data_IF_477714087424
#
_entry.id   IF_477714087424
#
_cell.length_a   1.000
_cell.length_b   1.000
_cell.length_c   1.000
_cell.angle_alpha   90.00
_cell.angle_beta   90.00
_cell.angle_gamma   90.00
#
_symmetry.space_group_name_H-M   'P 1'
#
loop_
_entity.id
_entity.type
_entity.pdbx_description
1 polymer ?
#
# COMPACT_ATOMS: atom_id res chain seq x y z
N UNK A 1 -34.39 35.80 3.20
CA UNK A 1 -34.92 34.29 2.85
C UNK A 1 -33.46 33.73 2.05
N UNK A 2 -32.68 32.67 3.22
CA UNK A 2 -31.64 32.01 2.26
C UNK A 2 -32.66 30.82 1.81
N UNK A 3 -32.13 31.02 0.15
CA UNK A 3 -32.57 29.84 -0.84
C UNK A 3 -31.52 29.03 -0.29
N UNK A 4 -31.82 27.65 0.53
CA UNK A 4 -31.10 26.07 0.07
C UNK A 4 -31.60 25.89 -0.72
N UNK A 5 -31.14 26.36 -1.97
CA UNK A 5 -30.73 25.53 -3.18
C UNK A 5 -29.78 24.32 -3.05
N UNK A 6 -29.42 23.52 -2.37
CA UNK A 6 -28.78 22.49 -2.03
C UNK A 6 -29.59 21.18 -2.86
N UNK A 7 -28.87 21.09 -4.30
CA UNK A 7 -29.40 19.84 -5.08
C UNK A 7 -29.12 18.82 -4.37
N UNK A 8 -29.37 17.60 -3.34
CA UNK A 8 -29.19 16.69 -2.75
C UNK A 8 -28.65 15.78 -3.47
N UNK A 9 -28.96 15.43 -4.79
CA UNK A 9 -29.04 14.32 -5.67
C UNK A 9 -27.46 14.82 -6.32
N UNK A 10 -26.97 15.71 -6.50
CA UNK A 10 -25.54 16.50 -6.68
C UNK A 10 -24.89 16.08 -5.34
N UNK A 11 -24.85 16.29 -4.17
CA UNK A 11 -24.13 16.19 -2.77
C UNK A 11 -24.35 14.87 -2.36
N UNK A 12 -24.99 13.92 -2.94
CA UNK A 12 -24.94 11.94 -2.84
C UNK A 12 -23.79 11.63 -3.56
N UNK A 13 -23.96 12.15 -4.65
CA UNK A 13 -22.83 11.89 -5.91
C UNK A 13 -21.33 12.67 -5.51
N UNK A 14 -21.34 13.71 -5.22
CA UNK A 14 -19.76 14.22 -4.97
C UNK A 14 -19.58 13.28 -3.83
N UNK A 15 -20.24 13.11 -2.54
CA UNK A 15 -19.88 12.18 -1.43
C UNK A 15 -19.25 10.89 -1.75
N UNK A 16 -20.11 10.67 -2.76
CA UNK A 16 -19.71 9.17 -3.67
C UNK A 16 -18.27 9.00 -3.61
N UNK A 17 -18.05 10.20 -4.37
CA UNK A 17 -16.34 10.11 -5.40
C UNK A 17 -15.38 11.11 -4.05
N UNK A 18 -16.03 11.11 -3.36
CA UNK A 18 -14.63 11.85 -1.95
C UNK A 18 -14.63 10.58 -1.36
N UNK A 19 -16.03 9.58 -0.86
CA UNK A 19 -15.62 8.51 -0.41
C UNK A 19 -14.71 7.30 -0.62
N UNK A 20 -14.56 7.34 -2.30
CA UNK A 20 -14.09 6.74 -3.13
C UNK A 20 -12.69 6.71 -2.90
N UNK A 21 -12.67 8.32 -3.07
CA UNK A 21 -10.97 9.06 -3.38
C UNK A 21 -10.47 9.01 -1.94
N UNK A 22 -11.12 8.81 -0.98
CA UNK A 22 -10.54 8.75 0.03
C UNK A 22 -9.79 7.34 0.72
N UNK A 23 -9.27 6.83 -0.19
CA UNK A 23 -8.09 5.76 -0.20
C UNK A 23 -7.57 5.71 -1.65
N UNK A 24 -6.30 5.58 -1.83
CA UNK A 24 -5.35 5.11 -2.98
C UNK A 24 -6.03 4.42 -3.43
N UNK A 25 -6.20 3.91 -5.01
CA UNK A 25 -6.26 3.00 -5.46
C UNK A 25 -5.79 1.81 -6.10
N UNK A 26 -4.30 1.59 -4.98
CA UNK A 26 -3.69 0.24 -4.73
C UNK A 26 -4.24 -0.32 -3.39
N UNK A 27 -4.75 0.46 -2.82
CA UNK A 27 -5.32 0.06 -1.34
C UNK A 27 -6.50 -0.66 -1.46
N UNK A 28 -7.35 0.14 -2.06
CA UNK A 28 -8.49 -0.46 -2.85
C UNK A 28 -8.41 -1.70 -3.63
N UNK A 29 -7.64 -1.84 -4.30
CA UNK A 29 -7.61 -3.15 -5.15
C UNK A 29 -6.96 -4.29 -3.62
N UNK A 30 -6.38 -3.69 -3.06
CA UNK A 30 -5.75 -4.95 -1.88
C UNK A 30 -6.85 -5.28 -1.42
N UNK A 31 -7.75 -3.66 -1.13
CA UNK A 31 -9.01 -4.75 -0.28
C UNK A 31 -9.76 -5.80 -0.96
N UNK A 32 -10.07 -5.04 -2.25
CA UNK A 32 -11.02 -5.87 -3.14
C UNK A 32 -10.46 -7.29 -3.20
N UNK A 33 -8.82 -7.72 -3.00
CA UNK A 33 -8.66 -9.30 -3.67
C UNK A 33 -8.27 -9.68 -1.76
N UNK A 34 -8.27 -9.07 -0.75
CA UNK A 34 -8.21 -9.34 0.59
C UNK A 34 -9.54 -10.06 0.56
N UNK A 35 -10.67 -9.60 0.26
CA UNK A 35 -12.10 -9.97 0.79
C UNK A 35 -12.72 -10.68 -0.18
N UNK A 36 -12.37 -11.24 -1.63
CA UNK A 36 -11.86 -12.01 -2.51
C UNK A 36 -11.50 -13.64 -1.88
N UNK A 37 -10.47 -13.61 -1.24
CA UNK A 37 -9.97 -14.63 -0.77
C UNK A 37 -10.54 -15.07 0.65
N UNK A 38 -11.16 -14.37 1.22
CA UNK A 38 -12.04 -14.55 2.24
C UNK A 38 -13.47 -14.92 1.56
N UNK A 39 -14.07 -14.70 0.59
CA UNK A 39 -15.17 -15.22 0.09
C UNK A 39 -15.18 -16.67 -0.26
N UNK A 40 -13.70 -16.94 -1.08
CA UNK A 40 -13.53 -17.94 -1.15
C UNK A 40 -13.32 -18.94 0.15
N UNK A 41 -12.82 -18.70 0.74
CA UNK A 41 -13.01 -19.46 2.17
C UNK A 41 -14.49 -19.46 2.61
N UNK A 42 -15.14 -18.58 2.90
CA UNK A 42 -16.13 -19.07 3.20
C UNK A 42 -17.62 -19.80 2.23
N UNK A 43 -17.32 -19.80 1.17
CA UNK A 43 -18.05 -20.62 -0.19
C UNK A 43 -17.67 -21.90 0.21
N UNK A 44 -16.19 -22.48 0.40
CA UNK A 44 -15.52 -24.14 0.70
C UNK A 44 -16.20 -24.62 1.77
N UNK A 45 -16.25 -23.13 3.22
CA UNK A 45 -16.45 -24.23 3.97
C UNK A 45 -18.20 -24.10 4.53
N UNK A 46 -19.03 -23.50 3.57
CA UNK A 46 -20.34 -23.50 3.80
C UNK A 46 -20.92 -22.17 4.32
N UNK A 47 -20.21 -21.28 4.81
CA UNK A 47 -20.15 -20.02 5.06
C UNK A 47 -21.25 -18.82 4.35
N UNK A 48 -21.54 -17.79 5.05
CA UNK A 48 -21.76 -16.61 4.27
C UNK A 48 -20.69 -15.92 4.51
N UNK A 49 -20.24 -15.08 3.28
CA UNK A 49 -19.25 -13.50 3.47
C UNK A 49 -19.61 -12.52 4.11
N UNK A 50 -20.74 -12.30 3.54
CA UNK A 50 -21.62 -10.90 3.22
C UNK A 50 -23.29 -11.16 3.71
N UNK A 51 -23.77 -10.36 4.70
CA UNK A 51 -23.12 -10.20 5.93
C UNK A 51 -21.94 -11.46 6.91
N UNK A 52 -21.12 -11.45 7.16
CA UNK A 52 -20.33 -12.33 8.04
C UNK A 52 -20.47 -11.85 9.70
N UNK A 53 -20.04 -12.77 10.06
CA UNK A 53 -20.05 -12.39 11.96
C UNK A 53 -18.45 -12.70 12.41
N UNK A 54 -18.32 -11.95 13.58
CA UNK A 54 -16.93 -11.75 14.00
C UNK A 54 -16.64 -13.81 14.40
N UNK A 55 -17.15 -14.50 14.31
CA UNK A 55 -16.45 -16.28 14.79
C UNK A 55 -16.00 -16.83 13.32
N UNK A 56 -17.32 -16.27 12.25
CA UNK A 56 -16.65 -16.71 10.77
C UNK A 56 -15.30 -16.14 10.77
N UNK A 57 -14.66 -14.91 10.96
CA UNK A 57 -13.88 -14.09 10.51
C UNK A 57 -12.44 -14.30 11.18
N UNK A 58 -13.00 -14.89 12.94
CA UNK A 58 -11.49 -15.19 13.69
C UNK A 58 -11.41 -16.84 13.06
N UNK A 59 -12.38 -17.39 12.28
CA UNK A 59 -11.93 -18.71 11.76
C UNK A 59 -10.86 -18.83 10.06
N UNK A 60 -11.58 -18.09 9.76
CA UNK A 60 -10.48 -17.36 8.76
C UNK A 60 -9.01 -16.96 9.07
N UNK A 61 -9.31 -16.07 10.11
CA UNK A 61 -7.51 -15.59 10.54
C UNK A 61 -6.85 -16.74 10.92
N UNK A 62 -7.59 -17.72 11.80
CA UNK A 62 -7.14 -18.73 12.13
C UNK A 62 -6.56 -19.87 10.86
N UNK A 63 -6.93 -20.17 9.99
CA UNK A 63 -6.75 -21.02 8.82
C UNK A 63 -6.18 -20.18 8.43
N UNK A 64 -5.71 -18.95 7.95
CA UNK A 64 -4.45 -18.05 7.11
C UNK A 64 -3.48 -18.75 7.79
N UNK A 65 -3.69 -18.40 9.36
CA UNK A 65 -2.40 -18.59 10.15
C UNK A 65 -1.88 -20.38 10.09
N UNK A 66 -2.48 -21.11 10.00
CA UNK A 66 -2.03 -22.66 10.01
C UNK A 66 -1.45 -22.69 8.36
N UNK A 67 -1.91 -21.91 7.42
CA UNK A 67 -1.46 -21.55 5.95
C UNK A 67 -0.23 -21.15 6.17
N UNK A 68 0.71 -20.17 7.23
CA UNK A 68 1.73 -19.78 7.50
C UNK A 68 1.99 -18.60 7.02
N UNK A 69 0.94 -17.72 6.77
CA UNK A 69 0.54 -16.08 6.37
C UNK A 69 1.38 -15.28 7.72
N UNK A 70 1.91 -14.73 7.07
CA UNK A 70 2.20 -13.47 8.13
C UNK A 70 1.47 -12.47 8.73
N UNK A 71 1.44 -12.46 10.39
CA UNK A 71 0.88 -11.45 11.15
C UNK A 71 0.29 -10.42 10.44
N UNK A 72 1.36 -9.55 9.84
CA UNK A 72 0.92 -8.35 9.09
C UNK A 72 -0.49 -8.43 8.18
N UNK A 73 0.31 -9.74 7.07
CA UNK A 73 -0.64 -9.84 6.31
C UNK A 73 -2.79 -10.31 6.86
N UNK A 74 -2.31 -11.22 7.97
CA UNK A 74 -3.80 -11.41 8.70
C UNK A 74 -4.25 -10.09 9.39
N UNK A 75 -3.38 -8.98 10.07
CA UNK A 75 -4.03 -7.45 10.47
C UNK A 75 -4.62 -7.10 9.34
N UNK A 76 -4.04 -6.89 7.87
CA UNK A 76 -4.72 -6.35 6.80
C UNK A 76 -5.88 -6.82 6.33
N UNK A 77 -5.73 -8.00 5.87
CA UNK A 77 -6.96 -8.84 5.87
C UNK A 77 -8.25 -8.59 7.00
N UNK A 78 -8.28 -8.67 8.04
CA UNK A 78 -9.09 -7.61 8.71
C UNK A 78 -9.77 -6.33 8.74
N UNK A 79 -8.98 -5.95 8.68
CA UNK A 79 -9.15 -4.05 8.14
C UNK A 79 -9.39 -4.36 6.60
N UNK A 80 -9.64 -5.16 5.66
CA UNK A 80 -9.97 -5.58 4.08
C UNK A 80 -11.91 -5.92 4.74
N UNK A 81 -11.70 -6.73 5.27
CA UNK A 81 -13.24 -7.08 5.19
C UNK A 81 -13.81 -6.37 6.14
N UNK A 82 -13.67 -5.94 7.39
CA UNK A 82 -14.14 -4.61 7.94
C UNK A 82 -14.59 -3.35 7.36
N UNK A 83 -13.52 -2.88 6.53
CA UNK A 83 -13.74 -1.87 5.89
C UNK A 83 -15.03 -2.19 4.47
N UNK A 84 -14.92 -3.63 3.96
CA UNK A 84 -15.62 -4.03 2.93
C UNK A 84 -17.47 -4.05 3.56
N UNK A 85 -17.45 -4.58 4.41
CA UNK A 85 -18.77 -4.42 5.22
C UNK A 85 -19.33 -3.15 5.64
N UNK A 86 -18.46 -2.60 5.85
CA UNK A 86 -18.74 -1.04 5.85
C UNK A 86 -19.37 -0.49 4.95
N UNK A 87 -18.92 -0.71 3.57
CA UNK A 87 -18.79 0.02 2.12
C UNK A 87 -20.17 -0.47 1.71
N UNK A 88 -20.56 -1.87 2.09
CA UNK A 88 -21.85 -2.48 1.98
C UNK A 88 -22.89 -2.35 2.79
N UNK A 89 -22.50 -1.25 3.78
CA UNK A 89 -23.85 -1.12 4.96
C UNK A 89 -23.90 -2.10 5.98
N UNK A 90 -23.14 -3.03 6.11
CA UNK A 90 -22.69 -3.98 7.05
C UNK A 90 -22.31 -3.64 8.31
N UNK A 91 -22.37 -4.39 9.20
CA UNK A 91 -22.21 -4.16 10.55
C UNK A 91 -21.34 -5.03 11.16
N UNK A 92 -19.64 -5.14 11.21
CA UNK A 92 -18.65 -6.08 11.54
C UNK A 92 -18.23 -5.85 12.52
N UNK A 93 -18.42 -5.95 13.77
CA UNK A 93 -17.21 -6.13 15.12
C UNK A 93 -15.28 -6.44 14.92
N UNK A 94 -14.92 -5.66 14.38
CA UNK A 94 -13.55 -6.57 14.33
C UNK A 94 -12.68 -6.16 15.33
N UNK A 95 -13.66 -5.98 16.37
CA UNK A 95 -13.04 -5.91 17.35
C UNK A 95 -13.77 -6.62 18.61
N UNK A 96 -14.21 -7.64 18.23
CA UNK A 96 -14.65 -8.66 19.14
C UNK A 96 -13.76 -9.05 20.17
N UNK A 97 -13.78 -9.91 20.82
CA UNK A 97 -12.78 -10.18 21.92
C UNK A 97 -12.59 -11.99 21.23
N UNK A 98 -13.67 -12.70 20.29
CA UNK A 98 -12.88 -13.46 19.84
C UNK A 98 -11.77 -13.57 18.45
N UNK A 99 -11.89 -12.12 17.96
CA UNK A 99 -11.02 -11.71 16.51
C UNK A 99 -10.15 -11.64 17.63
N UNK A 100 -10.07 -10.74 18.74
CA UNK A 100 -8.37 -10.07 19.18
C UNK A 100 -8.03 -11.14 20.07
N UNK A 101 -8.76 -12.21 20.81
CA UNK A 101 -7.97 -12.98 21.78
C UNK A 101 -7.53 -13.87 20.49
N UNK A 102 -7.67 -14.48 20.31
CA UNK A 102 -7.52 -14.95 18.60
C UNK A 102 -6.21 -14.74 17.85
N UNK A 103 -6.32 -13.61 17.30
CA UNK A 103 -4.65 -12.69 17.17
C UNK A 103 -4.05 -12.25 17.65
N UNK A 104 -4.17 -12.40 19.17
CA UNK A 104 -3.13 -12.91 20.56
C UNK A 104 -1.98 -13.52 20.48
N UNK A 105 -3.34 -14.68 20.62
CA UNK A 105 -3.04 -16.23 20.57
C UNK A 105 -2.04 -17.24 19.66
N UNK A 106 -2.55 -16.48 18.25
CA UNK A 106 -1.67 -16.61 16.88
C UNK A 106 -0.50 -15.76 17.15
N UNK A 107 -0.27 -14.66 17.87
CA UNK A 107 0.84 -14.12 17.93
C UNK A 107 1.67 -14.58 19.11
N UNK A 108 1.18 -14.91 20.06
CA UNK A 108 2.50 -15.50 21.10
C UNK A 108 2.50 -16.43 20.29
N UNK A 109 1.88 -17.64 19.45
CA UNK A 109 2.42 -18.55 19.50
C UNK A 109 3.30 -18.57 18.16
N UNK A 110 3.13 -18.01 17.23
CA UNK A 110 4.01 -17.75 15.89
C UNK A 110 5.23 -16.48 15.95
N UNK A 111 5.05 -15.90 17.26
CA UNK A 111 5.74 -14.64 17.42
C UNK A 111 5.50 -13.58 16.25
N UNK A 112 6.20 -12.59 16.12
CA UNK A 112 6.27 -11.46 15.26
C UNK A 112 6.96 -10.50 14.95
N UNK A 113 7.75 -11.60 14.83
CA UNK A 113 9.77 -10.74 14.56
C UNK A 113 9.50 -11.36 12.94
N UNK A 114 9.47 -9.32 12.59
CA UNK A 114 10.31 -9.08 10.87
C UNK A 114 11.20 -9.70 10.92
N UNK A 115 11.84 -10.57 9.94
CA UNK A 115 12.87 -10.11 9.09
C UNK A 115 13.12 -9.28 8.16
N UNK A 116 14.29 -7.78 9.00
CA UNK A 116 14.41 -6.79 7.87
C UNK A 116 15.19 -7.67 6.54
N UNK A 117 14.98 -6.57 5.47
CA UNK A 117 16.08 -6.57 4.77
C UNK A 117 17.33 -5.78 4.82
N UNK A 118 18.66 -6.86 4.37
CA UNK A 118 19.48 -6.01 4.25
C UNK A 118 19.87 -4.73 3.27
N UNK A 119 20.16 -3.67 4.01
CA UNK A 119 20.63 -2.40 3.10
C UNK A 119 21.21 -3.04 2.06
N UNK A 120 21.10 -1.84 1.00
CA UNK A 120 22.30 -1.72 0.03
C UNK A 120 23.43 -0.99 0.56
N UNK A 121 24.84 -1.69 0.87
CA UNK A 121 25.78 -0.42 0.91
C UNK A 121 26.30 -0.16 0.00
N UNK A 122 27.14 0.99 -0.34
CA UNK A 122 27.86 1.52 -1.48
C UNK A 122 28.68 0.54 -2.81
N UNK A 123 29.40 -0.07 -1.57
CA UNK A 123 30.21 -1.18 -2.48
C UNK A 123 29.10 -2.14 -3.35
N UNK A 124 27.87 -2.59 -2.84
CA UNK A 124 26.70 -3.11 -3.31
C UNK A 124 26.28 -2.14 -5.15
N UNK A 125 26.13 -1.08 -4.34
CA UNK A 125 25.91 -0.18 -5.50
C UNK A 125 26.81 0.29 -6.74
N UNK A 126 28.01 -0.18 -6.08
CA UNK A 126 29.01 -0.09 -7.36
C UNK A 126 29.02 -1.44 -8.29
N UNK A 127 29.10 -2.58 -7.39
CA UNK A 127 28.44 -3.90 -8.24
C UNK A 127 27.41 -3.69 -9.20
N UNK A 128 26.08 -3.18 -8.69
CA UNK A 128 25.35 -3.32 -9.48
C UNK A 128 25.36 -2.07 -10.68
N UNK A 129 26.20 -0.83 -10.57
CA UNK A 129 26.52 -0.29 -11.70
C UNK A 129 27.32 -0.79 -12.52
N UNK A 130 28.38 -1.74 -12.45
CA UNK A 130 29.37 -1.93 -13.07
C UNK A 130 28.56 -3.25 -13.83
N UNK A 131 27.84 -4.22 -13.15
CA UNK A 131 27.03 -5.09 -13.79
C UNK A 131 26.03 -4.49 -15.00
N UNK A 132 25.70 -3.53 -14.76
CA UNK A 132 24.43 -2.36 -15.41
C UNK A 132 25.54 -2.03 -16.98
N UNK A 133 26.98 -1.75 -17.12
CA UNK A 133 27.39 -0.99 -17.85
C UNK A 133 28.68 -2.30 -18.38
N UNK A 134 28.67 -3.40 -18.35
CA UNK A 134 28.87 -4.85 -18.72
C UNK A 134 27.94 -5.35 -19.65
N UNK A 135 26.55 -5.26 -19.11
CA UNK A 135 24.84 -5.98 -20.06
C UNK A 135 24.93 -5.16 -21.44
N UNK A 136 25.44 -5.99 -22.59
CA UNK A 136 25.60 -5.56 -24.39
C UNK A 136 23.47 -5.67 -24.03
N UNK A 137 23.43 -4.49 -24.24
CA UNK A 137 22.15 -3.77 -24.71
C UNK A 137 22.05 -2.41 -24.98
N UNK A 138 20.76 -1.76 -25.30
CA UNK A 138 20.68 -0.29 -25.34
C UNK A 138 21.49 0.42 -24.85
N UNK A 139 22.18 1.85 -25.41
CA UNK A 139 22.68 2.52 -24.36
C UNK A 139 21.48 3.39 -23.68
N UNK A 140 20.60 3.74 -24.11
CA UNK A 140 19.60 4.13 -23.87
C UNK A 140 19.20 3.38 -22.56
N UNK A 141 19.17 1.89 -22.41
CA UNK A 141 18.20 1.59 -21.19
C UNK A 141 19.40 1.61 -20.14
N UNK A 142 20.75 1.18 -20.52
CA UNK A 142 21.33 1.37 -19.63
C UNK A 142 21.72 2.88 -18.79
N UNK A 143 21.91 3.65 -19.43
CA UNK A 143 22.08 5.17 -18.54
C UNK A 143 20.02 5.11 -18.00
N UNK A 144 19.15 4.78 -18.45
CA UNK A 144 17.83 4.75 -17.54
C UNK A 144 18.25 4.14 -16.59
N UNK A 145 18.74 2.53 -16.39
CA UNK A 145 18.60 1.76 -15.46
C UNK A 145 19.97 2.40 -14.22
N UNK A 146 20.51 2.40 -14.89
CA UNK A 146 21.67 3.20 -14.37
C UNK A 146 21.10 4.80 -13.11
N UNK A 147 20.40 5.22 -13.93
CA UNK A 147 19.87 6.57 -13.33
C UNK A 147 18.85 6.43 -12.00
N UNK A 148 18.02 5.28 -12.79
CA UNK A 148 17.22 4.76 -11.72
C UNK A 148 17.68 4.17 -10.28
N UNK A 149 18.52 3.77 -10.84
CA UNK A 149 19.60 3.27 -9.53
C UNK A 149 20.17 4.37 -8.67
N UNK A 150 20.62 5.16 -9.27
CA UNK A 150 21.87 6.21 -8.60
C UNK A 150 20.88 7.33 -7.85
N UNK A 151 19.35 7.89 -8.36
CA UNK A 151 18.66 8.42 -7.99
C UNK A 151 17.98 7.70 -7.03
N UNK A 152 17.24 6.48 -6.88
CA UNK A 152 16.79 5.87 -5.95
C UNK A 152 18.00 5.75 -4.51
N UNK A 153 18.66 5.38 -4.82
CA UNK A 153 19.76 4.85 -3.49
C UNK A 153 20.20 6.33 -3.12
N UNK A 154 20.34 7.84 -3.80
CA UNK A 154 21.03 8.78 -3.41
C UNK A 154 19.67 9.44 -2.39
N UNK A 155 18.61 9.53 -3.22
CA UNK A 155 17.32 10.34 -2.34
C UNK A 155 16.82 9.38 -1.68
N UNK A 156 16.94 8.35 -1.33
CA UNK A 156 16.03 7.76 -0.74
C UNK A 156 14.51 7.68 -1.41
N UNK A 157 14.43 7.17 -2.45
CA UNK A 157 13.37 7.26 -3.33
C UNK A 157 12.46 5.99 -3.14
N UNK A 158 10.98 5.85 -2.58
CA UNK A 158 10.29 4.80 -3.16
C UNK A 158 10.29 4.60 -4.70
N UNK A 159 10.12 3.35 -5.57
CA UNK A 159 9.84 2.92 -6.19
C UNK A 159 8.80 4.13 -7.04
N UNK A 160 7.64 4.49 -6.50
CA UNK A 160 6.56 5.02 -7.07
C UNK A 160 6.91 6.45 -6.98
N UNK A 161 7.70 6.91 -6.33
CA UNK A 161 8.16 8.19 -6.86
C UNK A 161 8.80 8.42 -7.26
N UNK A 162 9.79 7.79 -7.82
CA UNK A 162 10.99 7.87 -9.11
C UNK A 162 9.98 7.28 -10.53
N UNK A 163 9.04 6.30 -10.40
CA UNK A 163 7.99 6.45 -11.46
C UNK A 163 7.12 7.43 -11.67
N UNK A 164 7.15 8.26 -10.92
CA UNK A 164 6.39 9.39 -11.20
C UNK A 164 6.51 10.76 -11.27
N UNK A 165 7.83 10.86 -11.39
CA UNK A 165 8.87 12.25 -12.34
C UNK A 165 8.74 12.05 -13.39
N UNK A 166 8.36 13.73 -14.01
CA UNK A 166 8.39 14.06 -15.37
C UNK A 166 9.49 15.17 -15.06
N UNK A 167 9.84 15.14 -16.43
CA UNK A 167 11.37 16.42 -16.60
C UNK A 167 11.13 17.47 -15.45
N UNK A 168 10.07 18.18 -15.57
CA UNK A 168 9.91 19.11 -14.99
C UNK A 168 9.62 19.11 -13.89
N UNK A 169 9.75 18.22 -13.08
CA UNK A 169 10.16 17.86 -11.76
C UNK A 169 11.46 18.47 -11.27
N UNK A 170 12.37 17.95 -12.18
CA UNK A 170 13.65 17.82 -12.17
C UNK A 170 14.25 19.57 -12.41
N UNK A 171 15.26 20.42 -11.20
CA UNK A 171 15.89 21.56 -11.62
C UNK A 171 17.18 21.00 -11.02
N UNK A 172 17.78 21.59 -12.32
CA UNK A 172 19.58 21.11 -12.14
C UNK A 172 20.39 22.72 -11.65
N UNK A 173 20.79 22.66 -10.53
CA UNK A 173 21.29 24.13 -10.15
C UNK A 173 22.87 23.50 -9.85
N UNK A 174 23.39 24.45 -9.45
CA UNK A 174 24.89 24.55 -9.20
C UNK A 174 25.71 23.29 -8.41
N UNK A 175 25.01 23.56 -7.23
CA UNK A 175 24.99 22.57 -6.80
C UNK A 175 24.62 21.32 -6.29
N UNK A 176 23.95 20.75 -7.82
CA UNK A 176 23.08 19.49 -7.69
C UNK A 176 22.21 19.50 -8.04
N UNK A 177 21.15 18.61 -7.81
CA UNK A 177 19.72 17.98 -8.62
C UNK A 177 18.60 18.21 -7.58
N UNK A 178 18.25 19.29 -8.22
CA UNK A 178 16.71 19.33 -6.97
C UNK A 178 15.45 18.31 -8.14
N UNK A 179 14.70 18.00 -6.86
CA UNK A 179 13.74 16.85 -7.29
C UNK A 179 12.50 17.13 -6.63
N UNK A 180 11.65 17.54 -7.44
CA UNK A 180 10.20 18.03 -6.73
C UNK A 180 9.39 16.96 -6.58
N UNK A 181 8.97 16.51 -5.32
CA UNK A 181 7.73 15.22 -5.23
C UNK A 181 6.06 16.06 -5.36
N UNK A 182 5.60 15.66 -6.32
CA UNK A 182 4.20 16.22 -6.20
C UNK A 182 3.30 15.24 -5.24
N UNK A 183 3.84 14.17 -4.93
CA UNK A 183 2.64 13.35 -3.53
C UNK A 183 4.07 11.83 -3.42
N UNK A 184 3.80 11.70 -2.31
CA UNK A 184 4.43 10.55 -1.84
C UNK A 184 3.57 9.55 -1.02
N UNK A 185 3.69 8.64 -0.55
CA UNK A 185 3.00 7.55 0.58
C UNK A 185 2.60 8.37 1.63
N UNK A 186 3.69 9.20 2.43
CA UNK A 186 3.45 9.50 3.70
C UNK A 186 2.86 11.24 3.39
N UNK A 187 2.86 11.43 2.19
CA UNK A 187 1.95 12.89 1.63
C UNK A 187 0.67 12.93 0.43
N UNK A 188 -0.34 12.14 1.12
CA UNK A 188 -1.06 11.67 0.22
C UNK A 188 -2.29 12.79 -0.31
N UNK A 189 -2.29 14.00 0.27
CA UNK A 189 -2.76 15.45 0.34
C UNK A 189 -2.22 16.04 -1.07
N UNK A 190 -0.83 15.63 -1.31
CA UNK A 190 0.17 16.62 -2.16
C UNK A 190 0.70 17.90 -1.49
N UNK A 191 0.88 17.95 -0.98
CA UNK A 191 1.55 19.43 -0.26
C UNK A 191 2.48 19.08 -0.91
N UNK A 192 3.62 18.46 -1.13
CA UNK A 192 4.65 17.96 -2.36
C UNK A 192 6.17 18.35 -1.14
N UNK A 193 7.21 17.71 -1.53
CA UNK A 193 8.45 18.24 -1.10
C UNK A 193 9.40 18.15 -1.85
N UNK A 194 10.63 18.75 -1.48
CA UNK A 194 11.78 19.04 -2.33
C UNK A 194 12.92 17.98 -1.67
N UNK A 195 13.46 17.04 -2.62
CA UNK A 195 14.60 16.20 -2.48
C UNK A 195 15.69 17.08 -3.33
N UNK A 196 17.15 17.53 -2.50
CA UNK A 196 18.52 17.69 -2.99
C UNK A 196 19.35 17.08 -3.32
N UNK A 197 19.87 16.48 -4.13
CA UNK A 197 20.68 15.37 -4.71
C UNK A 197 22.28 16.36 -4.70
N UNK A 198 23.07 16.72 -3.81
CA UNK A 198 24.31 17.24 -4.19
C UNK A 198 25.24 16.55 -5.35
N UNK A 199 25.91 17.26 -6.43
CA UNK A 199 27.33 16.77 -6.81
C UNK A 199 28.33 16.01 -6.50
#
# INVERSE_FOLDING_TARGET
MNELVTDIKALKEETLINLQNSKSHNTIRAYKSDFKDFELFCVKNGFKSMPSDSKIVSLYLTYLSTNEVKMSTLKRRLVSIGVIHRLKGHYLDTKHPSIIENIMGIKRRKGSIQKGKKPILINNLKNIINVIDEIKDDEIKRSRDRTIILIGFSGGFRRNEIVSLDYDDLDFVNEGLKINLKKSKTDQYGEGSIKALPF
#
